data_IF_660738265985
#
_entry.id   IF_660738265985
#
_cell.length_a   1.000
_cell.length_b   1.000
_cell.length_c   1.000
_cell.angle_alpha   90.00
_cell.angle_beta   90.00
_cell.angle_gamma   90.00
#
_symmetry.space_group_name_H-M   'P 1'
#
loop_
_entity.id
_entity.type
_entity.pdbx_description
1 polymer ?
#
# COMPACT_ATOMS: atom_id res chain seq x y z
N UNK A 1 1.68 15.67 10.06
CA UNK A 1 0.68 14.87 9.74
C UNK A 1 1.01 13.69 10.52
N UNK A 2 -0.07 12.60 11.58
CA UNK A 2 0.65 11.58 12.31
C UNK A 2 -0.39 10.59 11.39
N UNK A 3 -0.10 9.17 11.50
CA UNK A 3 -1.39 8.16 11.53
C UNK A 3 -1.25 7.34 12.80
N UNK A 4 -3.03 7.30 12.75
CA UNK A 4 -3.90 6.59 13.56
C UNK A 4 -3.67 5.21 13.70
N UNK A 5 -3.43 4.05 14.38
CA UNK A 5 -3.93 2.98 14.12
C UNK A 5 -5.49 2.83 14.53
N UNK A 6 -6.39 2.31 13.43
CA UNK A 6 -7.85 2.24 13.64
C UNK A 6 -7.98 1.18 14.00
N UNK A 7 -7.72 -0.15 13.53
CA UNK A 7 -7.39 -1.28 13.43
C UNK A 7 -6.43 -1.86 12.85
N UNK A 8 -6.66 -3.50 13.69
CA UNK A 8 -5.87 -4.54 13.38
C UNK A 8 -6.55 -5.16 12.79
N UNK A 9 -7.27 -5.94 11.89
CA UNK A 9 -8.31 -7.11 11.30
C UNK A 9 -7.68 -8.54 10.93
N UNK A 10 -7.63 -9.77 12.26
CA UNK A 10 -6.86 -10.66 12.00
C UNK A 10 -7.78 -11.65 12.45
N UNK A 11 -9.52 -11.44 12.59
CA UNK A 11 -10.26 -12.55 12.67
C UNK A 11 -11.59 -12.19 11.68
N UNK A 12 -11.88 -13.09 11.90
CA UNK A 12 -13.59 -13.06 10.73
C UNK A 12 -13.28 -13.06 9.10
N UNK A 13 -12.05 -13.06 8.25
CA UNK A 13 -11.06 -12.62 7.73
C UNK A 13 -11.97 -13.43 6.76
N UNK A 14 -12.22 -13.27 5.03
CA UNK A 14 -12.99 -14.22 4.01
C UNK A 14 -11.21 -15.36 4.01
N UNK A 15 -12.05 -16.32 3.77
CA UNK A 15 -11.06 -17.21 3.33
C UNK A 15 -10.09 -17.29 1.99
N UNK A 16 -8.62 -17.10 2.83
CA UNK A 16 -7.70 -17.09 1.77
C UNK A 16 -6.80 -15.42 2.31
N UNK A 17 -7.79 -14.70 2.94
CA UNK A 17 -7.37 -13.45 3.77
C UNK A 17 -6.27 -13.73 4.84
N UNK A 18 -5.72 -12.49 4.89
CA UNK A 18 -4.27 -12.58 5.67
C UNK A 18 -4.64 -11.39 6.44
N UNK A 19 -4.26 -11.55 8.13
CA UNK A 19 -4.39 -10.01 8.95
C UNK A 19 -3.79 -8.89 8.08
N UNK A 20 -4.01 -7.69 8.64
CA UNK A 20 -4.22 -6.50 8.07
C UNK A 20 -4.37 -5.19 9.33
N UNK A 21 -3.87 -3.92 8.67
CA UNK A 21 -3.82 -3.35 9.96
C UNK A 21 -4.11 -1.63 9.07
N UNK A 22 -5.43 -1.37 9.98
CA UNK A 22 -5.90 -0.10 8.92
C UNK A 22 -5.34 1.39 9.59
N UNK A 23 -4.75 2.35 9.38
CA UNK A 23 -4.59 3.35 9.69
C UNK A 23 -5.06 4.88 9.32
N UNK A 24 -5.39 5.36 10.14
CA UNK A 24 -6.55 6.71 9.48
C UNK A 24 -4.94 7.90 9.49
N UNK A 25 -5.04 8.56 8.36
CA UNK A 25 -4.19 9.70 7.43
C UNK A 25 -4.96 11.24 7.74
N UNK A 26 -4.34 11.64 9.19
CA UNK A 26 -4.51 12.73 9.98
C UNK A 26 -3.63 14.05 9.56
N UNK A 27 -3.88 15.04 9.14
CA UNK A 27 -3.18 16.34 8.58
C UNK A 27 -4.02 17.43 9.67
N UNK A 28 -3.47 18.02 10.78
CA UNK A 28 -3.97 19.11 11.49
C UNK A 28 -5.39 18.75 12.12
N UNK A 29 -5.40 17.84 12.38
CA UNK A 29 -6.38 17.03 13.42
C UNK A 29 -7.84 16.23 12.58
N UNK A 30 -7.64 16.50 11.04
CA UNK A 30 -8.46 16.35 9.86
C UNK A 30 -8.05 15.11 9.48
N UNK A 31 -8.93 13.73 9.34
CA UNK A 31 -9.11 12.71 8.69
C UNK A 31 -8.85 12.93 6.86
N UNK A 32 -7.62 12.96 6.57
CA UNK A 32 -7.60 13.00 4.83
C UNK A 32 -7.53 12.01 3.85
N UNK A 33 -7.74 10.38 4.53
CA UNK A 33 -7.96 9.16 4.01
C UNK A 33 -7.12 8.24 4.64
N UNK A 34 -6.73 6.97 4.24
CA UNK A 34 -6.77 5.51 5.26
C UNK A 34 -5.06 5.10 3.81
N UNK A 35 -4.97 4.28 5.05
CA UNK A 35 -3.58 4.21 4.96
C UNK A 35 -3.62 2.16 5.11
N UNK A 36 -3.19 1.08 4.57
CA UNK A 36 -3.74 -0.35 4.69
C UNK A 36 -1.95 -0.83 5.08
N UNK A 37 -1.57 -1.57 6.06
CA UNK A 37 -0.86 -2.17 5.78
C UNK A 37 -1.05 -4.06 5.98
N UNK A 38 -0.59 -4.78 4.61
CA UNK A 38 -1.17 -6.01 4.42
C UNK A 38 0.06 -7.26 5.31
N UNK A 39 -0.23 -8.06 6.03
CA UNK A 39 0.74 -9.18 6.28
C UNK A 39 0.69 -9.95 5.02
N UNK A 40 2.02 -10.58 5.16
CA UNK A 40 2.36 -12.22 3.78
C UNK A 40 3.77 -11.28 3.48
N UNK A 41 4.24 -12.92 2.92
CA UNK A 41 5.12 -12.57 2.14
C UNK A 41 5.37 -11.72 0.80
N UNK A 42 6.53 -11.46 0.29
CA UNK A 42 6.58 -10.73 -1.00
C UNK A 42 5.90 -11.41 -2.28
N UNK A 43 5.46 -12.93 -2.22
CA UNK A 43 4.97 -13.71 -2.80
C UNK A 43 3.40 -13.59 -2.86
N UNK A 44 2.78 -13.71 -1.61
CA UNK A 44 1.90 -13.81 -1.27
C UNK A 44 1.25 -12.31 -1.67
N UNK A 45 1.66 -11.04 -1.53
CA UNK A 45 2.00 -9.69 -2.01
C UNK A 45 1.69 -9.35 -3.17
N UNK A 46 2.40 -9.77 -4.03
CA UNK A 46 3.30 -9.53 -5.49
C UNK A 46 2.11 -8.66 -6.02
N UNK A 47 0.91 -8.70 -6.15
CA UNK A 47 -0.12 -8.01 -7.39
C UNK A 47 -0.88 -6.79 -6.51
N UNK A 48 -1.53 -7.35 -5.37
CA UNK A 48 -2.11 -6.62 -4.31
C UNK A 48 -1.07 -5.59 -3.27
N UNK A 49 -0.22 -5.80 -3.30
CA UNK A 49 1.37 -4.86 -1.86
C UNK A 49 0.47 -5.02 -0.54
N UNK A 50 2.03 -5.49 -0.03
CA UNK A 50 1.82 -4.71 1.56
C UNK A 50 1.16 -3.24 1.64
N UNK A 51 1.46 -2.76 0.76
CA UNK A 51 0.83 -0.98 1.04
C UNK A 51 -0.32 -0.99 0.24
N UNK A 52 -1.54 -0.26 0.63
CA UNK A 52 -2.36 0.11 -0.16
C UNK A 52 -3.04 1.78 0.52
N UNK A 53 -3.30 2.19 -0.17
CA UNK A 53 -3.46 3.79 0.16
C UNK A 53 -4.63 4.65 -0.44
N UNK A 54 -5.77 5.28 0.01
CA UNK A 54 -6.50 6.58 -0.42
C UNK A 54 -6.39 7.86 0.37
N UNK A 55 -6.43 8.55 -0.66
CA UNK A 55 -6.43 10.13 0.34
C UNK A 55 -7.55 10.57 -0.72
N UNK A 56 -8.78 11.43 0.13
CA UNK A 56 -10.02 11.77 0.09
C UNK A 56 -9.76 12.58 -1.17
N UNK A 57 -10.73 13.11 -1.94
CA UNK A 57 -10.67 13.49 -3.41
C UNK A 57 -10.20 15.18 -3.22
N UNK A 58 -11.22 15.83 -2.48
CA UNK A 58 -10.88 17.35 -1.75
C UNK A 58 -9.02 17.57 -0.73
N UNK A 59 -8.78 16.29 -0.71
CA UNK A 59 -7.41 16.67 -0.07
C UNK A 59 -6.12 16.08 -0.53
N UNK A 60 -6.57 15.49 -2.56
CA UNK A 60 -5.41 15.04 -2.95
C UNK A 60 -4.52 16.33 -3.57
N UNK A 61 -2.84 16.46 -3.90
CA UNK A 61 -2.26 16.84 -4.72
C UNK A 61 -1.38 17.49 -3.76
N UNK A 62 -1.33 17.01 -2.33
CA UNK A 62 -0.51 18.08 -1.21
C UNK A 62 0.44 16.54 -0.52
N UNK A 63 0.87 15.62 -1.59
CA UNK A 63 1.93 14.60 -1.62
C UNK A 63 1.46 13.74 0.02
N UNK A 64 0.11 13.71 0.64
CA UNK A 64 0.07 12.90 1.76
C UNK A 64 0.13 11.49 1.19
N UNK A 65 -0.22 10.86 0.62
CA UNK A 65 0.11 9.18 0.37
C UNK A 65 1.42 9.16 0.66
N UNK A 66 2.69 9.96 0.00
CA UNK A 66 3.79 9.75 0.00
C UNK A 66 4.18 9.93 1.54
N UNK A 67 3.57 10.80 2.32
CA UNK A 67 4.42 11.27 3.05
C UNK A 67 3.65 9.87 4.41
N UNK A 68 2.37 9.60 4.07
CA UNK A 68 1.89 8.58 4.79
C UNK A 68 2.24 7.20 4.64
N UNK A 69 2.89 6.83 3.47
CA UNK A 69 3.84 5.59 3.50
C UNK A 69 4.82 6.04 3.87
N UNK A 70 5.71 6.98 3.81
CA UNK A 70 6.69 7.19 4.98
C UNK A 70 6.63 6.81 6.25
N UNK A 71 5.94 7.40 7.17
CA UNK A 71 4.68 7.19 8.31
C UNK A 71 4.95 5.35 8.49
N UNK A 72 4.07 4.72 7.52
CA UNK A 72 3.94 3.36 7.58
C UNK A 72 5.08 2.47 7.61
N UNK A 73 6.14 2.93 6.22
CA UNK A 73 7.67 2.03 6.46
C UNK A 73 8.00 2.09 7.87
N UNK A 74 8.24 3.29 8.83
CA UNK A 74 8.50 3.14 10.11
C UNK A 74 7.69 2.09 10.78
N UNK A 75 6.66 2.14 10.95
CA UNK A 75 5.75 1.13 11.52
C UNK A 75 5.96 0.04 10.94
N UNK A 76 5.84 -0.75 9.31
CA UNK A 76 6.39 -1.63 8.94
C UNK A 76 7.66 -2.32 10.22
N UNK A 77 8.78 -1.28 10.24
CA UNK A 77 9.95 -2.06 10.74
C UNK A 77 10.12 -2.34 11.83
N UNK A 78 8.75 -1.33 13.22
CA UNK A 78 9.10 -2.22 14.30
C UNK A 78 7.71 -3.24 14.11
N UNK A 79 7.20 -3.38 13.82
CA UNK A 79 6.40 -4.41 13.56
C UNK A 79 7.04 -5.60 12.66
N UNK A 80 8.32 -5.50 12.44
CA UNK A 80 9.31 -6.86 12.43
C UNK A 80 9.20 -6.93 10.68
N UNK A 81 8.71 -6.11 9.51
CA UNK A 81 8.97 -6.31 8.39
C UNK A 81 10.39 -6.37 8.14
N UNK A 82 10.84 -6.92 6.66
CA UNK A 82 12.03 -6.74 6.42
C UNK A 82 12.01 -6.45 4.72
N UNK A 83 10.58 -6.34 4.29
CA UNK A 83 10.63 -5.80 3.06
C UNK A 83 9.50 -5.70 2.77
N UNK A 84 8.43 -4.74 1.99
CA UNK A 84 7.38 -4.26 1.50
C UNK A 84 7.36 -3.81 -0.08
N UNK A 85 6.51 -4.89 -0.28
CA UNK A 85 5.69 -4.61 -1.61
C UNK A 85 4.89 -3.43 -2.20
N UNK A 86 5.28 -2.49 -3.04
CA UNK A 86 4.05 -1.71 -3.19
C UNK A 86 3.70 -1.61 -4.82
N UNK A 87 2.70 -1.96 -5.07
CA UNK A 87 1.88 -2.03 -6.49
C UNK A 87 1.18 -0.40 -6.92
N UNK A 88 1.13 -0.19 -8.27
CA UNK A 88 0.47 0.36 -8.79
C UNK A 88 -0.23 0.28 -10.51
N UNK A 89 -1.22 0.26 -10.73
CA UNK A 89 -1.33 0.13 -12.12
C UNK A 89 -0.75 1.28 -13.01
N UNK A 90 -0.20 0.85 -14.18
CA UNK A 90 0.60 1.60 -14.89
C UNK A 90 0.58 2.91 -15.48
N UNK A 91 -1.20 2.73 -15.70
CA UNK A 91 -1.79 4.37 -15.73
C UNK A 91 -2.21 5.12 -14.81
N UNK A 92 -1.83 4.50 -13.23
CA UNK A 92 -1.81 5.61 -12.44
C UNK A 92 -0.87 6.40 -12.09
N UNK A 93 -0.43 7.57 -12.34
CA UNK A 93 0.24 8.61 -12.66
C UNK A 93 0.40 8.86 -11.21
N UNK A 94 -0.31 8.83 -10.23
CA UNK A 94 -0.02 10.02 -8.98
C UNK A 94 0.68 8.64 -8.19
N UNK A 95 0.43 7.66 -8.28
CA UNK A 95 0.76 6.09 -7.36
C UNK A 95 1.90 6.38 -7.70
N UNK A 96 2.52 6.40 -9.20
CA UNK A 96 3.76 5.91 -10.09
C UNK A 96 4.72 7.34 -9.54
N UNK A 97 4.28 8.46 -9.23
CA UNK A 97 4.90 9.50 -8.84
C UNK A 97 5.28 9.37 -7.47
N UNK A 98 4.39 8.73 -6.55
CA UNK A 98 4.40 8.96 -5.45
C UNK A 98 5.50 7.83 -4.95
N UNK A 99 5.96 6.76 -6.01
CA UNK A 99 6.19 5.17 -5.39
C UNK A 99 7.77 5.54 -5.92
N UNK A 100 7.73 6.70 -7.08
CA UNK A 100 9.51 6.66 -7.36
C UNK A 100 10.26 8.11 -6.68
N UNK A 101 9.38 8.47 -5.85
CA UNK A 101 9.82 9.50 -4.46
C UNK A 101 10.66 8.89 -3.45
N UNK A 102 9.40 7.77 -3.01
CA UNK A 102 10.12 6.77 -2.09
C UNK A 102 11.21 5.91 -2.71
N UNK A 103 11.98 5.80 -3.85
CA UNK A 103 12.91 5.40 -4.36
C UNK A 103 12.74 4.10 -4.15
N UNK A 104 11.61 3.63 -4.45
CA UNK A 104 11.48 1.86 -4.16
C UNK A 104 12.12 1.38 -5.44
N UNK A 105 12.51 0.19 -4.99
CA UNK A 105 13.42 -0.81 -6.00
C UNK A 105 12.46 -0.95 -7.31
N UNK A 106 12.13 -0.85 -8.49
CA UNK A 106 11.06 -0.95 -9.93
C UNK A 106 11.87 -2.43 -10.00
N UNK A 107 10.53 -4.12 -10.24
CA UNK A 107 10.78 -4.94 -10.11
C UNK A 107 10.51 -5.31 -11.96
N UNK A 108 9.23 -4.84 -12.17
CA UNK A 108 8.67 -5.85 -13.64
C UNK A 108 7.10 -4.27 -13.32
N UNK A 109 6.73 -4.74 -14.65
CA UNK A 109 5.21 -4.79 -14.76
C UNK A 109 4.85 -6.07 -15.06
N UNK A 110 4.21 -6.96 -14.09
CA UNK A 110 3.94 -8.05 -14.76
C UNK A 110 2.23 -7.56 -14.93
N UNK A 111 1.95 -8.67 -15.76
CA UNK A 111 0.35 -8.67 -15.87
C UNK A 111 0.28 -9.85 -14.94
N UNK A 112 -1.39 -9.39 -15.04
CA UNK A 112 -2.09 -9.73 -13.03
C UNK A 112 -3.07 -11.39 -14.11
N UNK A 113 -2.46 -12.20 -13.30
CA UNK A 113 -2.96 -13.60 -13.83
C UNK A 113 -4.31 -13.75 -14.21
N UNK A 114 -5.33 -14.25 -14.77
CA UNK A 114 -6.66 -14.50 -15.01
C UNK A 114 -7.28 -15.01 -13.59
N UNK A 115 -6.85 -15.62 -13.07
CA UNK A 115 -7.80 -16.17 -11.49
C UNK A 115 -7.78 -15.39 -10.47
N UNK A 116 -6.84 -14.17 -10.69
CA UNK A 116 -6.68 -13.34 -9.50
C UNK A 116 -7.27 -11.93 -9.84
N UNK A 117 -7.49 -11.65 -11.47
CA UNK A 117 -8.32 -10.37 -11.99
C UNK A 117 -9.51 -10.34 -11.25
N UNK A 118 -10.57 -11.05 -10.45
CA UNK A 118 -11.31 -10.78 -10.23
C UNK A 118 -11.43 -9.92 -8.27
N UNK A 119 -9.95 -9.96 -8.40
CA UNK A 119 -9.83 -9.07 -6.91
C UNK A 119 -9.41 -7.72 -7.19
N UNK A 120 -9.25 -7.12 -8.39
CA UNK A 120 -9.40 -6.10 -8.92
C UNK A 120 -10.19 -5.28 -9.67
N UNK A 121 -9.92 -3.92 -10.07
CA UNK A 121 -10.92 -3.43 -10.98
C UNK A 121 -10.86 -4.24 -12.16
N UNK A 122 -11.58 -3.80 -12.80
CA UNK A 122 -11.84 -4.32 -14.51
C UNK A 122 -11.15 -4.03 -15.12
N UNK A 123 -10.78 -3.12 -15.28
CA UNK A 123 -9.77 -2.23 -15.92
C UNK A 123 -8.02 -2.43 -16.12
N UNK A 124 -8.35 -3.02 -14.83
CA UNK A 124 -6.39 -3.44 -14.15
C UNK A 124 -6.14 -5.23 -14.86
N UNK A 125 -5.03 -4.68 -15.49
CA UNK A 125 -4.58 -5.59 -16.30
C UNK A 125 -3.69 -6.06 -15.93
N UNK A 126 -2.65 -5.16 -15.57
CA UNK A 126 -1.38 -5.28 -15.03
C UNK A 126 -1.39 -4.26 -13.96
N UNK A 127 0.15 -4.43 -12.95
CA UNK A 127 0.66 -3.99 -11.87
C UNK A 127 2.18 -3.53 -12.30
N UNK A 128 2.69 -2.57 -11.90
CA UNK A 128 3.73 -2.15 -11.85
C UNK A 128 4.00 -2.76 -10.64
N UNK A 129 5.35 -3.41 -10.32
CA UNK A 129 5.33 -3.83 -8.77
C UNK A 129 6.74 -3.74 -8.56
N UNK A 130 6.75 -2.71 -7.02
CA UNK A 130 7.99 -1.82 -7.04
C UNK A 130 8.19 -2.78 -5.06
N UNK A 131 10.01 -3.01 -4.81
CA UNK A 131 10.12 -3.58 -3.62
C UNK A 131 10.71 -2.29 -2.93
N UNK A 132 10.62 -2.13 -1.36
CA UNK A 132 10.92 -1.43 -0.39
C UNK A 132 11.53 -1.88 0.10
N UNK A 133 13.27 -2.49 0.33
CA UNK A 133 14.20 -2.99 1.23
C UNK A 133 13.68 -2.23 2.86
N UNK A 134 13.58 -2.72 3.91
CA UNK A 134 13.60 -2.01 4.81
C UNK A 134 14.41 -2.49 5.54
N UNK A 135 15.48 -1.40 6.18
CA UNK A 135 17.14 -1.22 6.72
C UNK A 135 16.50 -1.38 8.29
N UNK A 136 16.97 -2.21 9.07
CA UNK A 136 16.79 -2.30 10.59
C UNK A 136 18.26 -1.41 10.83
#
# INVERSE_FOLDING_TARGET
MKLIKQEYVNTSLPKGWKPYYIFLIVVDDIEVGKIVLREGTRKERYYDGHIGYNIELKYRGHHYAYQATKLLIKEAVLLGFDELIITCSPDNLASKKTILKLKAEYLETALIPIALRKDFATDELEKEVYLIKLRR
#
